data_IF_020928823262
#
_entry.id   IF_020928823262
#
_cell.length_a   1.000
_cell.length_b   1.000
_cell.length_c   1.000
_cell.angle_alpha   90.00
_cell.angle_beta   90.00
_cell.angle_gamma   90.00
#
_symmetry.space_group_name_H-M   'P 1'
#
loop_
_entity.id
_entity.type
_entity.pdbx_description
1 polymer ?
#
# COMPACT_ATOMS: atom_id res chain seq x y z
N UNK A 1 -60.77 -43.69 -2.83
CA UNK A 1 -60.25 -43.85 -4.34
C UNK A 1 -59.10 -42.41 -4.63
N UNK A 2 -58.06 -42.47 -4.67
CA UNK A 2 -57.19 -41.49 -4.36
C UNK A 2 -55.80 -41.98 -5.90
N UNK A 3 -56.20 -40.70 -6.67
CA UNK A 3 -55.04 -41.18 -8.20
C UNK A 3 -53.70 -40.62 -7.52
N UNK A 4 -53.04 -40.89 -7.55
CA UNK A 4 -51.86 -40.13 -7.20
C UNK A 4 -50.92 -39.93 -8.44
N UNK A 5 -50.73 -38.42 -9.27
CA UNK A 5 -50.14 -38.36 -9.99
C UNK A 5 -49.00 -38.08 -9.71
N UNK A 6 -48.08 -38.58 -10.55
CA UNK A 6 -46.80 -38.86 -10.70
C UNK A 6 -45.93 -37.46 -11.66
N UNK A 7 -45.80 -36.53 -11.11
CA UNK A 7 -45.18 -35.78 -12.28
C UNK A 7 -43.58 -35.89 -12.73
N UNK A 8 -43.60 -36.81 -13.93
CA UNK A 8 -42.06 -36.93 -13.92
C UNK A 8 -41.79 -35.76 -14.85
N UNK A 9 -40.93 -34.60 -14.07
CA UNK A 9 -40.16 -33.73 -14.50
C UNK A 9 -38.96 -34.33 -15.61
N UNK A 10 -39.37 -33.75 -16.74
CA UNK A 10 -37.68 -34.56 -18.06
C UNK A 10 -36.51 -33.71 -17.11
N UNK A 11 -35.43 -34.56 -16.94
CA UNK A 11 -34.49 -34.07 -16.54
C UNK A 11 -33.59 -33.28 -17.33
N UNK A 12 -33.62 -33.12 -18.73
CA UNK A 12 -32.88 -33.02 -19.60
C UNK A 12 -33.62 -31.24 -19.80
N UNK A 13 -34.31 -31.07 -19.43
CA UNK A 13 -34.80 -29.60 -19.44
C UNK A 13 -34.13 -29.02 -18.51
N UNK A 14 -34.10 -29.60 -17.26
CA UNK A 14 -33.21 -28.81 -15.53
C UNK A 14 -31.72 -28.81 -16.22
N UNK A 15 -31.49 -29.46 -17.23
CA UNK A 15 -29.81 -29.78 -17.55
C UNK A 15 -29.59 -28.02 -18.41
N UNK A 16 -30.33 -27.35 -19.25
CA UNK A 16 -30.29 -26.27 -20.01
C UNK A 16 -30.55 -25.41 -19.43
N UNK A 17 -31.58 -25.22 -18.76
CA UNK A 17 -32.10 -23.91 -18.08
C UNK A 17 -30.53 -23.99 -16.88
N UNK A 18 -30.15 -24.81 -16.33
CA UNK A 18 -28.94 -25.11 -15.53
C UNK A 18 -27.61 -24.25 -15.99
N UNK A 19 -27.53 -24.73 -17.56
CA UNK A 19 -26.13 -23.92 -18.02
C UNK A 19 -26.53 -22.72 -18.43
N UNK A 20 -27.66 -22.13 -18.54
CA UNK A 20 -27.99 -20.42 -18.77
C UNK A 20 -27.73 -19.95 -18.25
N UNK A 21 -28.41 -20.57 -16.86
CA UNK A 21 -28.53 -19.78 -15.73
C UNK A 21 -26.80 -19.47 -15.37
N UNK A 22 -26.25 -20.65 -15.41
CA UNK A 22 -24.58 -20.46 -15.02
C UNK A 22 -23.65 -19.43 -15.85
N UNK A 23 -23.60 -19.99 -16.97
CA UNK A 23 -23.56 -18.87 -17.93
C UNK A 23 -23.92 -17.70 -17.78
N UNK A 24 -24.89 -16.74 -17.39
CA UNK A 24 -25.14 -15.90 -17.15
C UNK A 24 -25.10 -15.04 -15.89
N UNK A 25 -24.40 -16.23 -14.58
CA UNK A 25 -23.77 -15.57 -12.85
C UNK A 25 -22.85 -14.96 -13.81
N UNK A 26 -21.99 -16.39 -14.46
CA UNK A 26 -19.98 -15.99 -14.80
C UNK A 26 -20.20 -14.73 -15.64
N UNK A 27 -20.89 -14.46 -16.52
CA UNK A 27 -20.75 -13.14 -17.41
C UNK A 27 -21.25 -11.76 -16.35
N UNK A 28 -22.07 -11.87 -15.64
CA UNK A 28 -22.14 -11.08 -14.52
C UNK A 28 -21.40 -10.72 -13.38
N UNK A 29 -20.55 -11.72 -13.13
CA UNK A 29 -19.64 -11.48 -12.43
C UNK A 29 -18.11 -11.33 -12.89
N UNK A 30 -18.22 -11.73 -14.67
CA UNK A 30 -17.04 -11.16 -15.06
C UNK A 30 -17.17 -9.20 -15.22
N UNK A 31 -18.27 -9.04 -15.80
CA UNK A 31 -19.04 -7.82 -15.76
C UNK A 31 -18.13 -7.05 -14.61
N UNK A 32 -18.78 -7.78 -13.13
CA UNK A 32 -18.23 -6.69 -11.71
C UNK A 32 -16.43 -6.74 -11.15
N UNK A 33 -16.01 -8.03 -11.86
CA UNK A 33 -14.68 -7.99 -11.61
C UNK A 33 -13.61 -7.04 -12.78
N UNK A 34 -13.98 -6.96 -13.77
CA UNK A 34 -13.67 -5.79 -14.73
C UNK A 34 -13.13 -4.10 -14.16
N UNK A 35 -13.91 -3.87 -13.49
CA UNK A 35 -13.64 -2.53 -13.19
C UNK A 35 -12.48 -2.96 -11.98
N UNK A 36 -12.51 -3.66 -11.55
CA UNK A 36 -11.61 -3.98 -10.11
C UNK A 36 -10.40 -3.93 -11.00
N UNK A 37 -9.72 -4.61 -12.26
CA UNK A 37 -8.98 -4.85 -12.92
C UNK A 37 -8.47 -4.03 -13.79
N UNK A 38 -9.36 -3.03 -13.86
CA UNK A 38 -9.18 -1.97 -14.56
C UNK A 38 -8.54 -0.75 -13.91
N UNK A 39 -9.09 -0.78 -12.67
CA UNK A 39 -8.57 0.04 -11.31
C UNK A 39 -7.24 0.10 -11.03
N UNK A 40 -6.73 -1.40 -10.98
CA UNK A 40 -5.28 -1.70 -10.97
C UNK A 40 -4.02 -1.45 -11.99
N UNK A 41 -4.84 -0.83 -12.89
CA UNK A 41 -3.91 0.43 -14.46
C UNK A 41 -4.11 1.49 -13.91
N UNK A 42 -3.49 1.59 -12.81
CA UNK A 42 -2.84 3.09 -12.57
C UNK A 42 -1.86 3.77 -13.60
N UNK A 43 -1.89 4.97 -13.55
CA UNK A 43 -1.34 5.53 -14.46
C UNK A 43 0.35 4.90 -14.06
N UNK A 44 1.23 4.60 -14.79
CA UNK A 44 2.73 4.36 -14.69
C UNK A 44 3.41 5.74 -13.81
N UNK A 45 2.78 6.68 -14.11
CA UNK A 45 3.67 7.91 -13.58
C UNK A 45 2.95 8.39 -12.01
N UNK A 46 1.43 7.71 -11.93
CA UNK A 46 0.93 8.20 -10.66
C UNK A 46 1.91 6.66 -9.65
N UNK A 47 1.99 5.60 -10.31
CA UNK A 47 3.04 4.64 -9.16
C UNK A 47 4.30 5.09 -8.99
N UNK A 48 4.89 5.88 -9.83
CA UNK A 48 6.40 6.18 -9.94
C UNK A 48 6.74 7.40 -8.71
N UNK A 49 5.36 8.46 -8.81
CA UNK A 49 5.63 8.95 -7.69
C UNK A 49 5.16 9.04 -6.53
N UNK A 50 4.27 7.67 -6.47
CA UNK A 50 3.85 7.18 -4.93
C UNK A 50 5.16 6.22 -4.52
N UNK A 51 5.89 6.21 -5.56
CA UNK A 51 7.26 5.16 -4.82
C UNK A 51 8.30 5.91 -4.61
N UNK A 52 8.32 7.39 -5.31
CA UNK A 52 9.64 7.90 -4.93
C UNK A 52 9.21 9.09 -3.38
N UNK A 53 7.90 9.16 -3.41
CA UNK A 53 7.34 9.54 -2.19
C UNK A 53 7.49 8.66 -1.16
N UNK A 54 7.30 7.22 -1.07
CA UNK A 54 7.81 6.24 0.04
C UNK A 54 8.87 6.33 0.20
N UNK A 55 9.78 6.18 -0.79
CA UNK A 55 11.54 6.15 -0.76
C UNK A 55 11.60 7.37 -0.01
N UNK A 56 11.58 8.37 -0.20
CA UNK A 56 11.97 9.74 0.26
C UNK A 56 11.61 9.76 1.59
N UNK A 57 10.29 9.33 2.11
CA UNK A 57 10.29 9.02 3.36
C UNK A 57 10.28 8.18 4.38
N UNK A 58 10.99 7.19 3.71
CA UNK A 58 11.05 5.79 4.21
C UNK A 58 12.76 5.49 4.21
N UNK A 59 13.19 4.62 3.13
CA UNK A 59 14.53 4.29 2.93
C UNK A 59 15.76 5.38 3.45
N UNK A 60 15.09 6.24 2.19
CA UNK A 60 16.02 7.76 1.80
C UNK A 60 15.79 8.67 3.77
N UNK A 61 14.88 8.89 3.76
CA UNK A 61 14.95 9.48 5.18
C UNK A 61 16.05 8.71 6.02
N UNK A 62 15.75 7.54 6.63
CA UNK A 62 16.96 6.77 7.48
C UNK A 62 18.08 7.17 7.36
N UNK A 63 18.63 6.21 6.04
CA UNK A 63 19.75 7.03 5.46
C UNK A 63 20.17 8.09 5.80
N UNK A 64 19.79 9.30 5.27
CA UNK A 64 19.61 10.71 5.24
C UNK A 64 20.21 10.80 6.37
N UNK A 65 18.97 10.73 7.55
CA UNK A 65 19.06 11.09 9.42
C UNK A 65 20.22 10.52 9.43
N UNK A 66 21.18 8.99 9.41
CA UNK A 66 22.02 8.93 9.96
C UNK A 66 23.14 9.75 9.70
N UNK A 67 22.94 9.83 8.39
CA UNK A 67 25.00 10.67 7.95
C UNK A 67 24.62 12.00 8.52
N UNK A 68 23.08 12.45 8.59
CA UNK A 68 23.06 13.89 9.48
C UNK A 68 23.75 13.99 10.94
N UNK A 69 22.83 12.72 11.13
CA UNK A 69 23.66 12.49 13.08
C UNK A 69 25.27 12.40 12.71
N UNK A 70 25.47 11.59 12.19
CA UNK A 70 27.29 11.18 12.38
C UNK A 70 28.01 12.60 12.11
N UNK A 71 27.55 13.42 10.78
CA UNK A 71 27.97 14.50 10.14
C UNK A 71 28.01 15.50 11.13
N UNK A 72 26.75 16.42 11.44
CA UNK A 72 26.26 17.18 12.25
C UNK A 72 26.71 17.31 13.75
N UNK A 73 26.56 15.74 14.21
CA UNK A 73 27.39 15.16 15.30
C UNK A 73 28.96 15.81 15.91
N UNK A 74 29.93 15.31 14.72
CA UNK A 74 31.12 15.39 14.66
C UNK A 74 31.30 16.92 14.53
N UNK A 75 30.82 17.77 13.58
CA UNK A 75 30.72 18.72 13.54
C UNK A 75 29.98 20.08 14.84
N UNK A 76 29.07 19.36 15.55
CA UNK A 76 29.26 20.03 17.29
C UNK A 76 29.99 19.51 18.10
N UNK A 77 30.88 18.50 17.91
CA UNK A 77 31.48 18.17 19.34
C UNK A 77 33.22 19.16 18.83
N UNK A 78 33.27 18.60 17.55
CA UNK A 78 34.90 19.30 17.15
C UNK A 78 34.98 20.23 16.51
N UNK A 79 33.43 20.85 16.56
CA UNK A 79 33.39 22.81 15.50
C UNK A 79 33.95 23.81 16.09
N UNK A 80 34.30 24.51 15.31
CA UNK A 80 34.54 26.01 15.90
C UNK A 80 33.68 26.73 17.02
N UNK A 81 33.59 27.23 17.74
CA UNK A 81 32.70 27.72 18.37
C UNK A 81 32.21 28.99 17.23
N UNK A 82 30.62 28.62 17.39
CA UNK A 82 29.94 30.18 16.88
C UNK A 82 28.81 29.14 15.63
N UNK A 83 28.33 30.08 14.49
CA UNK A 83 27.12 29.66 13.57
C UNK A 83 27.59 28.48 13.54
N UNK A 84 28.94 28.12 13.11
CA UNK A 84 28.91 26.69 12.20
C UNK A 84 28.53 25.66 12.89
N UNK A 85 29.54 25.85 14.67
CA UNK A 85 28.90 24.70 15.50
C UNK A 85 27.28 24.62 15.69
N UNK A 86 26.46 25.90 15.67
CA UNK A 86 25.61 25.40 16.09
C UNK A 86 24.39 25.26 14.67
N UNK A 87 24.58 25.16 13.56
CA UNK A 87 24.45 24.95 12.25
C UNK A 87 24.70 23.24 12.21
N UNK A 88 25.99 22.27 12.83
CA UNK A 88 25.78 21.56 12.70
C UNK A 88 25.50 20.84 13.81
N UNK A 89 24.83 21.13 14.70
CA UNK A 89 23.73 20.48 16.01
C UNK A 89 22.15 20.71 15.44
N UNK A 90 21.95 21.91 14.79
CA UNK A 90 20.78 21.93 13.86
C UNK A 90 20.39 20.70 13.04
N UNK A 91 21.57 20.57 12.24
CA UNK A 91 21.58 19.13 11.13
C UNK A 91 21.75 17.55 11.82
N UNK A 92 22.45 17.49 13.30
CA UNK A 92 22.37 16.23 13.86
C UNK A 92 20.92 16.52 14.75
N UNK A 93 20.49 17.33 15.15
CA UNK A 93 18.78 17.04 15.95
C UNK A 93 17.73 16.82 14.40
N UNK A 94 17.94 17.80 13.44
CA UNK A 94 16.87 17.48 12.37
C UNK A 94 17.01 15.67 11.78
N UNK A 95 18.23 15.00 11.87
CA UNK A 95 18.68 14.28 12.05
C UNK A 95 17.87 12.68 12.88
N UNK A 96 18.05 13.42 14.11
CA UNK A 96 17.47 12.62 15.31
C UNK A 96 15.88 12.93 15.30
N UNK A 97 15.45 13.57 14.88
CA UNK A 97 13.92 13.39 14.38
C UNK A 97 13.59 13.39 13.61
N UNK A 98 13.80 13.79 12.93
CA UNK A 98 13.42 12.38 11.42
C UNK A 98 13.46 10.81 11.88
N UNK A 99 14.80 10.43 12.77
CA UNK A 99 14.36 8.95 12.70
C UNK A 99 13.73 8.80 14.44
N UNK A 100 13.84 9.69 15.10
CA UNK A 100 12.22 9.55 16.20
C UNK A 100 10.85 9.04 15.41
N UNK A 101 10.57 10.08 14.14
CA UNK A 101 9.19 8.91 13.63
C UNK A 101 9.28 7.72 13.38
N UNK A 102 10.40 6.89 12.99
CA UNK A 102 10.57 5.61 12.96
C UNK A 102 10.29 4.55 13.91
N UNK A 103 10.53 5.51 15.00
CA UNK A 103 10.76 4.74 16.65
C UNK A 103 9.10 5.04 16.82
N UNK A 104 8.59 6.46 16.99
CA UNK A 104 6.82 6.44 16.70
C UNK A 104 5.97 5.28 16.25
N UNK A 105 6.80 5.05 15.04
CA UNK A 105 5.77 4.36 14.51
C UNK A 105 6.02 2.72 14.65
N UNK A 106 7.42 2.44 15.32
CA UNK A 106 7.53 1.09 16.24
C UNK A 106 6.82 0.63 17.31
N UNK A 107 6.61 1.83 18.02
CA UNK A 107 5.68 1.82 19.11
C UNK A 107 4.48 1.78 19.27
N UNK A 108 3.74 2.35 18.36
CA UNK A 108 2.78 2.81 18.21
C UNK A 108 1.63 2.16 16.60
N UNK A 109 2.47 1.86 15.71
CA UNK A 109 1.87 1.02 14.66
C UNK A 109 1.47 2.33 13.77
N UNK A 110 1.59 3.51 13.37
CA UNK A 110 1.56 4.51 12.72
C UNK A 110 2.22 4.45 11.49
#
# INVERSE_FOLDING_TARGET
>A
MSRRIRIVIPSQTVQSVRSWVRSRFLFIGVLLLLPVAAHAQSSPFDSGFTNLQTLFTGTIAKAASLIAIVIGGYGFAHGEPGAKKALAGVAAGTGIAVMAANVLSWLWGA
#
